data_IF_122468204766
#
_entry.id   IF_122468204766
#
_cell.length_a   1.000
_cell.length_b   1.000
_cell.length_c   1.000
_cell.angle_alpha   90.00
_cell.angle_beta   90.00
_cell.angle_gamma   90.00
#
_symmetry.space_group_name_H-M   'P 1'
#
loop_
_entity.id
_entity.type
_entity.pdbx_description
1 polymer ?
#
# COMPACT_ATOMS: atom_id res chain seq x y z
N UNK A 1 0.15 -19.29 -25.09
CA UNK A 1 -0.46 -20.29 -23.35
C UNK A 1 0.79 -19.85 -22.55
N UNK A 2 0.53 -18.78 -21.81
CA UNK A 2 1.54 -19.03 -20.50
C UNK A 2 1.25 -19.69 -19.52
N UNK A 3 2.59 -21.12 -19.41
CA UNK A 3 2.15 -21.60 -18.54
C UNK A 3 2.13 -20.99 -16.94
N UNK A 4 1.22 -20.76 -16.48
CA UNK A 4 1.35 -20.40 -14.69
C UNK A 4 2.03 -20.89 -14.13
N UNK A 5 3.44 -20.96 -13.62
CA UNK A 5 4.20 -21.53 -12.60
C UNK A 5 3.77 -21.17 -11.21
N UNK A 6 3.35 -22.07 -10.42
CA UNK A 6 3.42 -22.24 -9.11
C UNK A 6 4.98 -22.48 -8.57
N UNK A 7 5.23 -21.66 -7.95
CA UNK A 7 6.46 -21.30 -7.23
C UNK A 7 6.74 -21.78 -5.51
N UNK A 8 7.51 -22.50 -5.43
CA UNK A 8 6.93 -22.96 -4.30
C UNK A 8 8.63 -21.93 -3.60
N UNK A 9 7.88 -20.74 -2.62
CA UNK A 9 8.67 -19.95 -2.13
C UNK A 9 9.00 -20.36 -0.83
N UNK A 10 8.41 -21.67 0.04
CA UNK A 10 8.80 -21.66 1.54
C UNK A 10 10.25 -21.67 1.78
N UNK A 11 11.70 -21.89 1.33
CA UNK A 11 12.89 -21.17 1.36
C UNK A 11 13.06 -19.91 1.24
N UNK A 12 12.22 -19.14 0.16
CA UNK A 12 12.19 -17.83 0.04
C UNK A 12 11.57 -16.90 1.27
N UNK A 13 10.49 -17.63 1.52
CA UNK A 13 9.90 -16.81 2.57
C UNK A 13 10.32 -16.90 3.96
N UNK A 14 10.96 -18.62 4.17
CA UNK A 14 11.97 -18.34 5.35
C UNK A 14 12.94 -17.45 5.18
N UNK A 15 13.58 -17.27 4.24
CA UNK A 15 14.83 -16.23 4.44
C UNK A 15 14.72 -14.79 4.58
N UNK A 16 13.10 -14.54 4.29
CA UNK A 16 12.71 -12.63 4.62
C UNK A 16 12.33 -13.05 5.58
N UNK A 17 12.00 -13.99 6.49
CA UNK A 17 11.39 -13.75 8.40
C UNK A 17 11.00 -12.34 8.97
N UNK A 18 12.32 -11.95 8.89
CA UNK A 18 12.60 -10.64 9.75
C UNK A 18 11.99 -9.50 8.90
N UNK A 19 11.86 -9.32 7.33
CA UNK A 19 11.58 -8.50 6.91
C UNK A 19 10.09 -8.21 6.19
N UNK A 20 9.68 -9.53 6.07
CA UNK A 20 8.20 -9.89 5.65
C UNK A 20 7.49 -11.19 6.31
N UNK A 21 8.05 -12.00 6.52
CA UNK A 21 7.34 -13.25 6.73
C UNK A 21 6.35 -13.31 7.52
N UNK A 22 5.23 -11.93 7.44
CA UNK A 22 4.73 -12.20 8.51
C UNK A 22 2.85 -12.50 7.57
N UNK A 23 2.48 -14.02 8.24
CA UNK A 23 1.23 -14.36 7.45
C UNK A 23 0.25 -13.81 8.27
N UNK A 24 -0.63 -13.30 7.30
CA UNK A 24 -2.10 -12.63 8.52
C UNK A 24 -3.36 -12.67 7.60
N UNK A 25 -4.27 -12.31 8.13
CA UNK A 25 -6.03 -12.28 7.04
C UNK A 25 -5.70 -11.12 6.30
N UNK A 26 -6.37 -10.28 5.55
CA UNK A 26 -6.91 -9.05 5.25
C UNK A 26 -8.03 -8.50 5.99
N UNK A 27 -8.56 -9.02 7.06
CA UNK A 27 -9.32 -8.46 7.96
C UNK A 27 -8.33 -8.18 9.28
N UNK A 28 -6.84 -8.97 9.65
CA UNK A 28 -6.18 -8.73 10.64
C UNK A 28 -5.11 -7.74 10.10
N UNK A 29 -4.58 -7.53 9.07
CA UNK A 29 -3.75 -6.32 8.05
C UNK A 29 -4.54 -5.08 8.06
N UNK A 30 -6.17 -5.35 7.80
CA UNK A 30 -7.14 -3.99 8.18
C UNK A 30 -6.77 -3.60 9.51
N UNK A 31 -6.95 -4.03 10.55
CA UNK A 31 -6.54 -3.72 12.06
C UNK A 31 -5.25 -3.28 12.48
N UNK A 32 -4.14 -3.70 12.11
CA UNK A 32 -2.80 -3.77 12.08
C UNK A 32 -2.85 -1.97 11.21
N UNK A 33 -3.25 -1.95 9.61
CA UNK A 33 -2.89 -0.68 9.62
C UNK A 33 -3.72 0.57 9.91
N UNK A 34 -4.95 0.46 10.76
CA UNK A 34 -5.43 1.05 11.56
C UNK A 34 -4.58 1.76 12.44
N UNK A 35 -4.27 0.61 13.21
CA UNK A 35 -3.73 1.03 14.71
C UNK A 35 -2.05 1.47 14.37
N UNK A 36 -1.45 1.09 13.42
CA UNK A 36 -0.47 1.64 13.08
C UNK A 36 -0.63 3.49 12.98
N UNK A 37 -1.18 3.62 12.01
CA UNK A 37 -1.57 5.04 11.83
C UNK A 37 -2.39 5.78 12.29
N UNK A 38 -2.95 5.24 13.64
CA UNK A 38 -4.32 5.73 14.40
C UNK A 38 -2.95 6.28 15.90
N UNK A 39 -1.56 5.40 15.77
CA UNK A 39 -0.66 5.86 17.16
C UNK A 39 -1.39 5.12 18.04
N UNK A 40 -2.13 3.58 17.93
CA UNK A 40 -2.29 2.59 19.04
C UNK A 40 -1.25 1.92 19.24
N UNK A 41 -0.37 1.71 18.91
CA UNK A 41 1.12 0.69 18.51
C UNK A 41 2.07 1.70 19.23
N UNK A 42 2.43 3.01 19.20
CA UNK A 42 3.42 3.86 19.27
C UNK A 42 3.18 4.96 19.22
N UNK A 43 3.28 6.43 19.35
CA UNK A 43 3.30 7.87 19.42
C UNK A 43 3.33 8.30 17.55
N UNK A 44 2.43 8.86 17.05
CA UNK A 44 2.63 9.13 16.02
C UNK A 44 3.70 9.98 15.35
N UNK A 45 4.05 10.27 16.05
CA UNK A 45 5.32 11.45 15.45
C UNK A 45 6.41 11.23 15.11
N UNK A 46 7.10 9.66 15.89
CA UNK A 46 7.73 8.74 15.26
C UNK A 46 7.33 8.55 13.51
N UNK A 47 6.19 8.78 12.88
CA UNK A 47 5.48 8.37 11.66
C UNK A 47 5.64 9.73 11.05
N UNK A 48 5.11 10.63 11.74
CA UNK A 48 4.66 11.99 11.02
C UNK A 48 5.77 12.71 11.38
N UNK A 49 5.66 13.74 10.00
CA UNK A 49 6.77 14.43 9.73
C UNK A 49 7.95 13.73 9.29
N UNK A 50 8.19 12.60 9.18
CA UNK A 50 9.51 11.90 8.43
C UNK A 50 9.53 12.46 6.91
N UNK A 51 11.25 12.58 6.82
CA UNK A 51 11.37 12.67 5.53
C UNK A 51 11.20 11.21 4.30
N UNK A 52 10.78 11.70 3.38
CA UNK A 52 10.86 10.72 2.51
C UNK A 52 11.86 11.08 1.11
N UNK A 53 12.83 9.98 1.21
CA UNK A 53 13.67 9.71 0.06
C UNK A 53 13.41 9.26 -1.36
N UNK A 54 13.71 9.60 -2.36
CA UNK A 54 13.27 9.15 -3.50
C UNK A 54 14.05 7.65 -3.66
N UNK A 55 14.10 6.80 -3.54
CA UNK A 55 14.23 5.30 -3.79
C UNK A 55 14.80 4.64 -5.17
N UNK A 56 13.50 4.67 -5.81
CA UNK A 56 13.56 3.66 -7.36
C UNK A 56 13.16 5.17 -8.31
N UNK A 57 12.13 5.12 -8.35
CA UNK A 57 11.33 6.18 -9.32
C UNK A 57 10.69 7.02 -8.78
N UNK A 58 10.27 7.93 -9.53
CA UNK A 58 9.24 9.46 -9.65
C UNK A 58 7.89 8.23 -10.30
N UNK A 59 6.78 8.41 -8.79
CA UNK A 59 6.83 9.42 -7.59
C UNK A 59 6.94 8.87 -6.51
N UNK A 60 7.45 7.31 -6.15
CA UNK A 60 7.59 6.17 -4.96
C UNK A 60 8.50 7.24 -4.15
N UNK A 61 8.30 7.30 -2.94
CA UNK A 61 9.36 7.87 -1.74
C UNK A 61 9.64 6.75 -0.70
N UNK A 62 10.60 6.48 -0.06
CA UNK A 62 10.54 5.87 1.33
C UNK A 62 11.10 6.62 2.36
N UNK A 63 10.34 6.56 3.63
CA UNK A 63 10.84 7.00 4.89
C UNK A 63 9.93 6.74 6.18
N UNK A 64 10.49 5.90 7.23
CA UNK A 64 9.67 5.70 8.44
C UNK A 64 9.15 4.01 8.39
N UNK A 65 10.34 3.23 7.42
CA UNK A 65 9.74 2.16 7.41
C UNK A 65 8.23 2.17 6.17
N UNK A 66 7.88 3.38 5.43
CA UNK A 66 6.81 3.26 4.75
C UNK A 66 7.05 3.77 3.21
N UNK A 67 6.51 3.15 1.93
CA UNK A 67 6.35 3.75 0.89
C UNK A 67 5.22 4.89 0.95
N UNK A 68 6.15 6.25 0.34
CA UNK A 68 4.83 7.11 -0.05
C UNK A 68 4.54 7.41 -1.86
N UNK A 69 3.58 7.01 -2.10
CA UNK A 69 3.62 7.41 -3.63
C UNK A 69 2.49 8.41 -3.49
N UNK A 70 2.66 9.59 -4.15
CA UNK A 70 2.12 10.78 -5.03
C UNK A 70 2.16 11.09 -6.34
N UNK A 71 1.25 10.99 -6.99
CA UNK A 71 1.42 11.53 -8.25
C UNK A 71 1.19 12.81 -8.61
N UNK A 72 2.18 13.39 -9.71
CA UNK A 72 2.65 14.49 -10.05
C UNK A 72 1.41 15.07 -11.04
N UNK A 73 0.73 16.24 -10.18
CA UNK A 73 -0.06 17.03 -11.53
C UNK A 73 -0.08 16.51 -12.91
N UNK A 74 1.08 16.82 -13.14
CA UNK A 74 1.88 16.19 -15.06
C UNK A 74 0.91 14.95 -15.18
N UNK A 75 0.95 14.21 -14.66
CA UNK A 75 0.89 12.28 -14.87
C UNK A 75 -0.50 12.23 -14.42
N UNK A 76 -1.16 12.96 -14.33
CA UNK A 76 -3.13 12.69 -13.74
C UNK A 76 -3.84 14.33 -13.26
N UNK A 77 -3.48 14.97 -14.83
CA UNK A 77 -3.95 16.41 -14.91
C UNK A 77 -5.59 16.55 -14.74
N UNK A 78 -6.15 15.95 -14.68
CA UNK A 78 -7.39 15.37 -14.35
C UNK A 78 -8.16 15.35 -13.41
N UNK A 79 -7.44 14.12 -12.61
CA UNK A 79 -8.11 13.73 -11.31
C UNK A 79 -6.72 13.66 -10.70
N UNK A 80 -6.23 14.53 -9.44
CA UNK A 80 -5.37 14.41 -8.45
C UNK A 80 -5.42 13.31 -8.38
N UNK A 81 -4.68 12.07 -8.26
CA UNK A 81 -4.03 10.88 -7.48
C UNK A 81 -3.60 11.27 -5.80
N UNK A 82 -4.43 10.93 -5.00
CA UNK A 82 -4.59 10.82 -3.75
C UNK A 82 -3.14 10.91 -3.21
N UNK A 83 -2.51 11.41 -2.39
CA UNK A 83 -1.49 10.94 -1.71
C UNK A 83 -1.61 9.52 -1.15
N UNK A 84 -0.45 8.25 -1.09
CA UNK A 84 -1.26 6.83 0.08
C UNK A 84 0.61 6.68 0.19
N UNK A 85 0.21 6.36 1.86
CA UNK A 85 0.70 6.00 2.84
C UNK A 85 0.79 4.30 3.14
N UNK A 86 1.88 3.76 3.38
CA UNK A 86 2.10 2.29 3.45
C UNK A 86 3.22 1.20 2.37
N UNK A 87 2.89 0.33 2.21
CA UNK A 87 3.85 -0.78 2.11
C UNK A 87 3.33 -1.82 1.46
N UNK A 88 4.24 -2.17 0.02
CA UNK A 88 3.95 -3.75 -0.71
C UNK A 88 4.56 -4.83 -0.89
N UNK A 89 4.40 -6.00 -0.79
CA UNK A 89 5.29 -6.89 -0.91
C UNK A 89 5.22 -7.05 -2.34
N UNK A 90 6.71 -8.23 -2.92
CA UNK A 90 7.30 -8.30 -4.04
C UNK A 90 5.87 -9.38 -4.44
N UNK A 91 5.22 -10.01 -3.92
CA UNK A 91 4.36 -11.13 -4.54
C UNK A 91 2.84 -10.51 -4.29
N UNK A 92 2.43 -9.16 -4.80
CA UNK A 92 1.51 -8.70 -4.58
C UNK A 92 0.43 -8.26 -3.34
N UNK A 93 1.41 -8.58 -2.02
CA UNK A 93 0.19 -8.18 -1.31
C UNK A 93 0.45 -6.91 -0.45
N UNK A 94 -0.25 -5.95 0.11
CA UNK A 94 -0.08 -4.14 0.29
C UNK A 94 -1.29 -3.86 1.35
N UNK A 95 -0.67 -2.91 1.80
CA UNK A 95 -1.56 -1.96 3.18
C UNK A 95 -1.17 -0.37 2.85
N UNK A 96 -2.13 -0.18 2.39
CA UNK A 96 -2.15 1.60 2.20
C UNK A 96 -3.36 2.09 2.95
N UNK A 97 -2.56 3.18 3.62
CA UNK A 97 -3.79 4.69 3.88
C UNK A 97 -3.71 5.68 2.88
N UNK A 98 -4.93 6.22 2.45
CA UNK A 98 -5.14 7.36 1.84
C UNK A 98 -5.46 8.49 2.94
N UNK A 99 -4.62 9.62 3.31
CA UNK A 99 -4.69 10.16 4.96
C UNK A 99 -5.96 11.05 4.18
N UNK A 100 -6.16 11.97 2.95
CA UNK A 100 -6.94 12.57 2.71
C UNK A 100 -8.43 12.40 2.25
N UNK A 101 -8.55 11.16 2.57
CA UNK A 101 -10.10 10.17 2.40
C UNK A 101 -10.04 9.41 3.57
N UNK A 102 -9.13 9.70 4.55
CA UNK A 102 -9.39 8.76 5.99
C UNK A 102 -9.56 6.84 5.30
N UNK A 103 -8.96 6.35 4.70
CA UNK A 103 -9.28 5.38 3.46
C UNK A 103 -8.54 3.98 4.09
N UNK A 104 -8.52 2.75 4.27
CA UNK A 104 -6.88 2.19 4.36
C UNK A 104 -7.35 1.12 3.38
N UNK A 105 -6.68 0.70 2.34
CA UNK A 105 -7.53 -0.31 1.39
C UNK A 105 -5.72 -1.66 1.61
N UNK A 106 -6.49 -2.77 2.29
CA UNK A 106 -5.53 -3.73 2.24
C UNK A 106 -5.31 -5.25 1.12
N UNK A 107 -4.86 -5.57 1.08
CA UNK A 107 -5.11 -6.90 0.56
C UNK A 107 -3.95 -7.91 0.09
N UNK A 108 -4.26 -8.52 -1.20
CA UNK A 108 -3.28 -9.39 -2.15
C UNK A 108 -3.63 -9.41 -3.52
N UNK A 109 -2.75 -9.19 -4.52
CA UNK A 109 -2.70 -10.27 -5.76
C UNK A 109 -2.15 -11.45 -6.52
N UNK A 110 -1.72 -11.64 -5.27
CA UNK A 110 -0.90 -12.88 -5.24
C UNK A 110 -0.06 -13.24 -6.56
N UNK A 111 0.84 -12.31 -6.98
CA UNK A 111 1.30 -12.54 -8.49
C UNK A 111 2.28 -11.52 -8.06
N UNK A 112 3.54 -11.57 -8.54
CA UNK A 112 4.97 -11.27 -8.78
C UNK A 112 4.94 -9.57 -9.64
N UNK A 113 4.18 -9.94 -10.63
CA UNK A 113 4.20 -9.29 -11.95
C UNK A 113 3.57 -7.97 -11.89
N UNK A 114 2.98 -7.58 -10.68
CA UNK A 114 1.66 -6.53 -10.31
C UNK A 114 2.14 -5.34 -9.91
N UNK A 115 1.64 -4.54 -9.67
CA UNK A 115 1.47 -2.83 -9.34
C UNK A 115 0.41 -2.69 -7.93
N UNK A 116 0.26 -3.18 -6.74
CA UNK A 116 -0.44 -3.34 -5.85
C UNK A 116 -1.07 -1.53 -6.18
N UNK A 117 -0.69 -0.29 -6.45
CA UNK A 117 -0.89 0.67 -5.93
C UNK A 117 -1.97 1.02 -6.79
N UNK A 118 -1.95 0.19 -8.42
CA UNK A 118 -2.98 0.75 -9.38
C UNK A 118 -4.28 -0.08 -8.77
N UNK A 119 -4.12 -1.20 -8.38
CA UNK A 119 -5.58 -1.92 -7.22
C UNK A 119 -5.69 -0.74 -6.28
N UNK A 120 -4.83 -0.16 -5.37
CA UNK A 120 -5.36 0.86 -4.24
C UNK A 120 -5.92 2.04 -4.73
N UNK A 121 -5.47 2.55 -6.15
CA UNK A 121 -6.35 3.97 -6.23
C UNK A 121 -7.29 3.85 -7.11
N UNK A 122 -7.20 2.40 -7.70
CA UNK A 122 -8.81 2.13 -8.34
C UNK A 122 -10.00 2.05 -7.69
N UNK A 123 -9.41 1.64 -6.29
CA UNK A 123 -10.59 0.82 -4.99
C UNK A 123 -10.72 2.50 -4.16
N UNK A 124 -9.84 3.14 -3.93
CA UNK A 124 -9.89 4.91 -3.95
C UNK A 124 -10.90 5.46 -4.26
N UNK A 125 -10.87 5.56 -5.89
CA UNK A 125 -11.71 6.17 -6.90
C UNK A 125 -13.13 5.58 -6.93
N UNK A 126 -13.08 3.90 -7.20
CA UNK A 126 -14.75 3.63 -6.45
C UNK A 126 -15.05 4.25 -5.41
N UNK A 127 -14.60 4.01 -4.74
CA UNK A 127 -15.26 4.99 -3.31
C UNK A 127 -15.50 6.15 -3.54
N UNK A 128 -14.52 7.13 -4.28
CA UNK A 128 -14.83 8.62 -4.45
C UNK A 128 -16.44 8.63 -5.19
N UNK A 129 -16.57 7.62 -6.83
CA UNK A 129 -17.97 7.41 -7.12
C UNK A 129 -18.87 7.18 -6.84
N UNK A 130 -18.92 6.38 -5.84
CA UNK A 130 -20.12 5.74 -4.59
C UNK A 130 -20.61 6.48 -4.04
N UNK A 131 -19.68 7.41 -3.02
CA UNK A 131 -20.17 8.98 -2.30
C UNK A 131 -20.89 10.11 -3.04
N UNK A 132 -20.51 10.02 -4.59
CA UNK A 132 -21.50 10.92 -5.15
C UNK A 132 -22.74 10.79 -5.59
N UNK A 133 -23.03 8.98 -6.02
CA UNK A 133 -24.32 8.71 -5.97
C UNK A 133 -25.03 8.83 -5.13
N UNK A 134 -24.61 8.98 -3.74
CA UNK A 134 -25.61 8.69 -2.63
C UNK A 134 -26.77 10.14 -2.75
N UNK A 135 -28.14 10.02 -2.56
CA UNK A 135 -28.82 10.86 -2.62
C UNK A 135 -29.06 11.80 -1.57
#
# INVERSE_FOLDING_TARGET
RSRRAIVGIGKYAASQAPAGGVVTTARDLMRFSVAFHGGELFDRAHVEGREFRRIQFVPLGYGAGMMRLELPRIVSPVVPAPEILGHSGSTGSFAFRCPSRGVHVVGTLNRIDVKPFEAVYRAIRELDEGVEQRP
#
